data_IF_693046694336
#
_entry.id   IF_693046694336
#
_cell.length_a   1.000
_cell.length_b   1.000
_cell.length_c   1.000
_cell.angle_alpha   90.00
_cell.angle_beta   90.00
_cell.angle_gamma   90.00
#
_symmetry.space_group_name_H-M   'P 1'
#
loop_
_entity.id
_entity.type
_entity.pdbx_description
1 polymer ?
#
# COMPACT_ATOMS: atom_id res chain seq x y z
N UNK A 1 -39.52 -7.70 -30.94
CA UNK A 1 -39.19 -8.05 -29.61
C UNK A 1 -37.78 -8.23 -29.31
N UNK A 2 -37.18 -6.93 -29.35
CA UNK A 2 -35.74 -7.08 -29.13
C UNK A 2 -34.92 -7.76 -28.24
N UNK A 3 -34.40 -8.69 -28.20
CA UNK A 3 -33.79 -9.71 -26.83
C UNK A 3 -32.79 -8.24 -26.57
N UNK A 4 -33.22 -7.79 -25.07
CA UNK A 4 -31.76 -6.58 -24.97
C UNK A 4 -30.39 -7.72 -24.52
N UNK A 5 -29.50 -7.50 -25.33
CA UNK A 5 -28.46 -8.39 -24.95
C UNK A 5 -27.70 -7.89 -23.92
N UNK A 6 -28.08 -8.67 -22.87
CA UNK A 6 -27.33 -7.83 -21.37
C UNK A 6 -25.39 -7.96 -21.35
N UNK A 7 -24.78 -7.45 -21.76
CA UNK A 7 -23.60 -7.19 -21.69
C UNK A 7 -23.17 -8.01 -20.59
N UNK A 8 -21.71 -8.88 -20.48
CA UNK A 8 -21.20 -9.68 -19.46
C UNK A 8 -21.13 -8.59 -18.44
N UNK A 9 -21.44 -9.55 -17.33
CA UNK A 9 -21.55 -9.24 -15.88
C UNK A 9 -20.06 -8.29 -15.63
N UNK A 10 -20.13 -7.51 -14.67
CA UNK A 10 -18.76 -6.49 -14.06
C UNK A 10 -18.16 -8.18 -13.57
N UNK A 11 -17.11 -8.37 -13.76
CA UNK A 11 -15.83 -9.22 -13.02
C UNK A 11 -15.88 -8.89 -11.49
N UNK A 12 -16.10 -9.43 -10.36
CA UNK A 12 -15.68 -8.90 -9.14
C UNK A 12 -14.62 -9.68 -8.48
N UNK A 13 -13.71 -8.57 -7.63
CA UNK A 13 -12.87 -9.50 -6.90
C UNK A 13 -13.08 -9.84 -5.63
N UNK A 14 -12.17 -11.06 -5.61
CA UNK A 14 -13.06 -12.21 -4.64
C UNK A 14 -12.52 -11.43 -3.21
N UNK A 15 -13.17 -11.98 -2.07
CA UNK A 15 -13.53 -11.24 -0.49
C UNK A 15 -12.24 -11.62 0.02
N UNK A 16 -11.19 -12.50 0.04
CA UNK A 16 -9.86 -12.43 0.16
C UNK A 16 -8.66 -11.02 -0.60
N UNK A 17 -9.03 -11.06 -1.73
CA UNK A 17 -8.39 -9.91 -2.43
C UNK A 17 -8.89 -8.40 -2.01
N UNK A 18 -10.20 -8.23 -1.59
CA UNK A 18 -10.88 -7.21 -0.90
C UNK A 18 -10.21 -6.69 0.14
N UNK A 19 -9.97 -8.23 1.20
CA UNK A 19 -9.63 -7.72 2.66
C UNK A 19 -8.39 -6.98 2.51
N UNK A 20 -7.49 -8.28 1.67
CA UNK A 20 -6.13 -7.50 1.31
C UNK A 20 -5.54 -5.80 1.03
N UNK A 21 -6.53 -5.53 0.11
CA UNK A 21 -6.97 -3.90 -0.26
C UNK A 21 -6.68 -3.65 0.78
N UNK A 22 -7.92 -3.38 1.83
CA UNK A 22 -8.72 -2.77 2.39
C UNK A 22 -7.26 -2.77 3.89
N UNK A 23 -6.92 -3.55 3.85
CA UNK A 23 -5.73 -3.75 4.60
C UNK A 23 -4.47 -2.70 4.23
N UNK A 24 -4.00 -2.85 3.05
CA UNK A 24 -2.83 -2.10 2.59
C UNK A 24 -3.71 -0.55 2.69
N UNK A 25 -4.95 -0.07 2.23
CA UNK A 25 -5.94 0.95 3.01
C UNK A 25 -5.62 1.34 3.90
N UNK A 26 -5.87 1.30 4.94
CA UNK A 26 -5.64 1.64 6.40
C UNK A 26 -3.71 1.69 6.35
N UNK A 27 -3.50 0.90 6.20
CA UNK A 27 -2.04 1.20 6.64
C UNK A 27 -1.21 2.24 6.08
N UNK A 28 -1.28 2.48 4.25
CA UNK A 28 -1.18 3.92 4.14
C UNK A 28 -2.08 5.10 4.23
N UNK A 29 -3.28 4.72 4.86
CA UNK A 29 -4.27 5.96 5.60
C UNK A 29 -3.55 6.61 6.55
N UNK A 30 -3.15 5.55 7.96
CA UNK A 30 -2.50 5.34 8.87
C UNK A 30 -1.16 6.27 8.63
N UNK A 31 -0.16 5.83 8.09
CA UNK A 31 1.05 6.28 7.68
C UNK A 31 0.89 7.97 7.16
N UNK A 32 0.17 7.99 5.89
CA UNK A 32 -0.22 8.96 5.29
C UNK A 32 -0.98 10.36 5.85
N UNK A 33 -1.72 9.89 6.85
CA UNK A 33 -2.43 10.68 7.56
C UNK A 33 -1.72 11.41 8.60
N UNK A 34 -0.71 10.69 9.41
CA UNK A 34 0.20 10.99 10.69
C UNK A 34 1.44 11.86 9.95
N UNK A 35 2.05 11.13 8.56
CA UNK A 35 3.23 12.51 7.89
C UNK A 35 2.28 13.40 7.36
N UNK A 36 1.32 13.28 6.88
CA UNK A 36 0.86 15.04 6.27
C UNK A 36 0.29 15.74 7.64
N UNK A 37 -0.16 15.46 8.26
CA UNK A 37 -1.42 16.02 9.51
C UNK A 37 -0.32 16.19 10.61
N UNK A 38 1.06 15.38 10.78
CA UNK A 38 1.99 15.89 12.07
C UNK A 38 3.50 15.39 11.51
N UNK A 39 3.97 16.23 10.74
CA UNK A 39 4.84 15.49 9.83
C UNK A 39 6.41 15.14 10.83
N UNK A 40 6.53 17.03 12.02
CA UNK A 40 7.08 16.76 12.82
C UNK A 40 7.60 15.48 13.42
N UNK A 41 6.03 14.50 14.35
CA UNK A 41 6.10 14.02 15.06
C UNK A 41 6.30 12.86 14.24
N UNK A 42 5.83 12.32 13.25
CA UNK A 42 5.99 11.03 12.33
C UNK A 42 7.60 11.82 11.87
N UNK A 43 8.16 12.11 11.65
CA UNK A 43 9.21 12.17 11.51
C UNK A 43 10.37 11.69 12.88
N UNK A 44 9.99 12.04 14.01
CA UNK A 44 11.00 11.75 15.04
C UNK A 44 10.37 10.24 15.48
N UNK A 45 9.02 9.87 15.48
CA UNK A 45 8.60 9.11 16.44
C UNK A 45 8.15 7.38 15.63
N UNK A 46 7.91 7.91 14.31
CA UNK A 46 7.62 6.55 13.26
C UNK A 46 8.70 5.63 13.43
N UNK A 47 7.82 3.64 13.40
CA UNK A 47 6.46 3.76 13.80
C UNK A 47 5.71 3.78 14.89
N UNK A 48 6.63 4.09 16.37
CA UNK A 48 6.10 4.57 17.55
C UNK A 48 7.27 5.16 18.49
N UNK A 49 6.79 5.79 19.26
CA UNK A 49 7.49 6.69 20.12
C UNK A 49 8.74 5.69 20.51
N UNK A 50 9.96 6.64 20.59
CA UNK A 50 11.26 6.02 20.85
C UNK A 50 12.07 5.07 19.78
N UNK A 51 11.23 5.04 18.35
CA UNK A 51 11.87 4.32 17.37
C UNK A 51 12.51 5.54 16.67
N UNK A 52 11.86 5.92 16.21
CA UNK A 52 12.28 7.43 15.09
C UNK A 52 13.00 6.63 13.70
N UNK A 53 12.09 5.75 12.97
CA UNK A 53 13.03 5.22 12.11
C UNK A 53 13.43 6.21 10.77
N UNK A 54 12.39 7.28 10.45
CA UNK A 54 12.28 8.22 9.85
C UNK A 54 14.23 9.34 10.05
N UNK A 55 13.88 9.25 11.50
CA UNK A 55 14.36 10.41 11.74
C UNK A 55 16.11 9.82 11.50
N UNK A 56 16.13 8.27 11.57
CA UNK A 56 17.74 8.21 10.97
C UNK A 56 18.03 7.78 9.78
N UNK A 57 17.24 8.31 8.54
CA UNK A 57 17.68 8.73 7.40
C UNK A 57 17.84 10.29 7.21
N UNK A 58 17.53 10.94 6.05
CA UNK A 58 18.34 12.04 5.61
C UNK A 58 17.52 13.38 6.82
N UNK A 59 17.84 14.28 7.16
CA UNK A 59 17.57 15.36 7.59
C UNK A 59 16.56 16.04 7.84
N UNK A 60 15.31 16.46 8.35
CA UNK A 60 14.08 16.83 8.60
C UNK A 60 13.57 17.76 7.36
N UNK A 61 13.07 17.27 6.52
CA UNK A 61 12.05 18.21 5.22
C UNK A 61 10.88 18.11 5.38
N UNK A 62 10.00 19.04 5.91
CA UNK A 62 8.61 19.18 5.92
C UNK A 62 7.65 18.95 4.78
N UNK A 63 8.14 19.40 3.66
CA UNK A 63 7.85 19.47 2.16
C UNK A 63 7.28 17.99 1.99
N UNK A 64 8.36 17.83 2.00
CA UNK A 64 9.01 15.92 1.56
C UNK A 64 7.86 15.41 2.36
N UNK A 65 7.81 15.13 3.94
CA UNK A 65 7.01 14.35 4.54
C UNK A 65 5.65 14.45 4.33
N UNK A 66 5.18 15.81 3.93
CA UNK A 66 3.70 15.95 3.73
C UNK A 66 3.40 15.93 2.17
N UNK A 67 4.53 15.69 1.46
CA UNK A 67 4.29 14.94 -0.18
C UNK A 67 4.18 13.61 0.11
N UNK A 68 5.12 13.13 0.53
CA UNK A 68 4.84 11.25 0.87
C UNK A 68 3.80 10.89 1.40
N UNK A 69 3.06 12.00 2.69
CA UNK A 69 2.23 11.76 3.14
C UNK A 69 0.92 11.95 2.57
N UNK A 70 0.75 13.46 1.90
CA UNK A 70 -0.08 13.30 0.55
C UNK A 70 -0.47 12.14 -0.30
N UNK A 71 0.97 11.99 -1.11
CA UNK A 71 0.45 10.66 -1.76
C UNK A 71 0.02 9.34 -1.72
N UNK A 72 0.48 8.85 -0.19
CA UNK A 72 0.28 7.83 0.62
C UNK A 72 -1.31 8.09 0.53
N UNK A 73 -1.84 9.20 0.97
CA UNK A 73 -3.75 9.17 1.03
C UNK A 73 -4.11 9.22 -0.28
N UNK A 74 -3.80 10.01 -1.23
CA UNK A 74 -4.08 9.50 -2.78
C UNK A 74 -4.26 8.02 -2.74
N UNK A 75 -3.37 7.13 -2.63
CA UNK A 75 -2.70 5.89 -2.47
C UNK A 75 -3.79 4.87 -2.16
N UNK A 76 -4.33 5.63 -0.97
CA UNK A 76 -5.01 5.04 0.07
C UNK A 76 -6.65 4.89 -1.12
N UNK A 77 -6.99 6.30 -1.36
CA UNK A 77 -8.24 6.34 -1.77
C UNK A 77 -8.45 4.83 -2.81
N UNK A 78 -7.72 5.18 -3.97
CA UNK A 78 -7.57 4.09 -4.75
C UNK A 78 -7.95 2.85 -4.41
N UNK A 79 -7.05 2.32 -3.44
CA UNK A 79 -7.17 1.20 -2.62
C UNK A 79 -8.73 0.56 -2.02
N UNK A 80 -8.60 2.14 -0.97
CA UNK A 80 -10.15 1.65 -0.40
C UNK A 80 -11.15 1.70 -1.61
N UNK A 81 -11.22 2.31 -2.56
CA UNK A 81 -12.09 2.20 -3.62
C UNK A 81 -12.19 0.61 -4.56
N UNK A 82 -11.04 0.48 -4.38
CA UNK A 82 -10.96 -1.34 -4.91
C UNK A 82 -11.62 -2.12 -4.15
N UNK A 83 -11.30 -1.89 -2.78
CA UNK A 83 -11.65 -2.95 -1.81
C UNK A 83 -12.96 -3.15 -1.76
N UNK A 84 -13.64 -1.77 -1.93
CA UNK A 84 -15.35 -1.12 -1.77
C UNK A 84 -16.02 -2.11 -2.75
N UNK A 85 -15.68 -1.70 -3.99
CA UNK A 85 -16.05 -1.80 -5.04
C UNK A 85 -15.79 -3.16 -5.88
N UNK A 86 -15.11 -3.51 -5.20
CA UNK A 86 -14.90 -5.26 -5.66
C UNK A 86 -14.51 -5.14 -7.25
N UNK A 87 -14.01 -4.42 -8.03
CA UNK A 87 -14.20 -3.93 -9.37
C UNK A 87 -12.28 -4.58 -10.40
N UNK A 88 -12.25 -5.98 -10.80
CA UNK A 88 -11.17 -6.04 -11.15
C UNK A 88 -10.42 -5.47 -11.83
N UNK A 89 -10.28 -4.31 -12.15
CA UNK A 89 -9.73 -3.87 -13.09
C UNK A 89 -9.18 -2.55 -12.05
N UNK A 90 -10.14 -1.97 -11.57
CA UNK A 90 -9.62 -1.23 -10.38
C UNK A 90 -8.70 -1.84 -9.05
N UNK A 91 -9.01 -3.11 -8.84
CA UNK A 91 -8.16 -4.08 -8.26
C UNK A 91 -6.67 -4.12 -8.66
N UNK A 92 -6.66 -4.19 -9.86
CA UNK A 92 -5.35 -4.05 -10.95
C UNK A 92 -4.69 -2.96 -10.78
N UNK A 93 -5.13 -1.89 -10.96
CA UNK A 93 -4.25 -0.51 -10.81
C UNK A 93 -3.99 -0.17 -9.86
N UNK A 94 -5.00 -0.44 -8.45
CA UNK A 94 -4.73 0.07 -7.53
C UNK A 94 -3.17 -0.95 -7.12
N UNK A 95 -3.50 -2.15 -6.79
CA UNK A 95 -1.99 -3.22 -6.86
C UNK A 95 -0.95 -2.90 -7.40
N UNK A 96 -0.97 -2.25 -8.48
CA UNK A 96 -0.02 -2.34 -9.55
C UNK A 96 0.71 -1.00 -8.74
N UNK A 97 -0.10 -0.02 -8.72
CA UNK A 97 -0.10 1.82 -7.88
C UNK A 97 0.62 1.53 -6.46
N UNK A 98 0.49 0.43 -5.89
CA UNK A 98 0.99 0.38 -4.72
C UNK A 98 2.21 -0.85 -4.95
N UNK A 99 2.59 -1.31 -5.92
CA UNK A 99 3.24 -2.13 -5.96
C UNK A 99 4.77 -1.07 -6.62
N UNK A 100 4.27 0.45 -7.50
CA UNK A 100 5.08 1.06 -8.15
C UNK A 100 5.89 2.15 -6.72
N UNK A 101 5.21 1.78 -5.64
CA UNK A 101 5.49 2.72 -4.13
C UNK A 101 6.32 1.94 -3.82
N UNK A 102 5.69 0.63 -3.22
CA UNK A 102 6.54 -0.14 -2.66
C UNK A 102 7.77 -0.61 -2.64
N UNK A 103 8.01 -1.16 -4.15
CA UNK A 103 8.95 -2.13 -4.05
C UNK A 103 10.28 -0.95 -4.36
N UNK A 104 10.49 -0.05 -4.75
CA UNK A 104 11.79 0.92 -5.20
C UNK A 104 11.47 1.43 -3.42
N UNK A 105 10.46 1.67 -2.77
CA UNK A 105 10.62 2.40 -1.08
C UNK A 105 11.27 0.77 -0.80
N UNK A 106 10.84 -0.41 -0.03
CA UNK A 106 11.70 -1.23 0.31
C UNK A 106 13.07 -1.74 -0.11
N UNK A 107 13.37 -1.38 -1.78
CA UNK A 107 14.94 -1.23 -1.92
C UNK A 107 15.59 -0.08 -1.77
N UNK A 108 15.34 0.28 -1.19
CA UNK A 108 15.93 1.67 -0.53
C UNK A 108 16.26 1.61 1.15
N UNK A 109 15.25 1.21 1.74
CA UNK A 109 15.03 0.63 2.96
C UNK A 109 16.12 -0.63 3.14
N UNK A 110 16.54 -1.34 2.63
CA UNK A 110 17.25 -2.65 2.43
C UNK A 110 18.64 -2.26 2.24
N UNK A 111 19.22 -1.25 1.39
CA UNK A 111 20.60 -0.63 1.62
C UNK A 111 20.72 0.57 2.26
N UNK A 112 19.34 0.75 3.43
CA UNK A 112 19.67 1.73 4.19
C UNK A 112 19.44 1.33 5.91
N UNK A 113 19.99 0.51 6.27
CA UNK A 113 19.61 0.27 7.60
C UNK A 113 21.00 0.29 8.75
N UNK A 114 21.89 1.56 8.32
CA UNK A 114 23.14 1.84 8.82
C UNK A 114 22.34 2.66 10.01
N UNK A 115 22.54 2.47 11.50
CA UNK A 115 22.13 3.48 12.48
C UNK A 115 21.04 2.50 13.14
N UNK A 116 20.27 1.58 12.49
CA UNK A 116 18.97 1.42 12.95
C UNK A 116 19.47 -0.21 14.00
N UNK A 117 18.81 -0.74 15.10
CA UNK A 117 18.82 -1.05 16.08
C UNK A 117 18.28 -2.46 15.03
N UNK A 118 19.28 -3.64 15.23
CA UNK A 118 18.97 -5.01 15.02
C UNK A 118 17.44 -5.65 14.97
N UNK A 119 16.89 -5.22 15.84
CA UNK A 119 15.29 -5.39 15.98
C UNK A 119 14.53 -4.05 14.81
N UNK A 120 14.27 -3.18 15.12
CA UNK A 120 14.20 -2.28 13.81
C UNK A 120 14.59 -2.62 12.69
N UNK A 121 15.30 -2.90 12.58
CA UNK A 121 15.62 -3.45 11.14
C UNK A 121 14.76 -4.40 10.19
N UNK A 122 14.56 -5.45 11.11
CA UNK A 122 14.25 -6.73 11.01
C UNK A 122 12.61 -6.51 11.47
N UNK A 123 12.02 -5.77 12.21
CA UNK A 123 10.24 -5.12 11.92
C UNK A 123 10.09 -4.28 10.61
N UNK A 124 11.56 -3.52 10.44
CA UNK A 124 10.79 -2.53 8.76
C UNK A 124 10.62 -3.98 8.06
N UNK A 125 11.52 -4.31 7.79
CA UNK A 125 11.99 -5.36 6.58
C UNK A 125 10.73 -6.08 6.78
N UNK A 126 10.23 -6.68 7.58
CA UNK A 126 9.09 -7.78 7.60
C UNK A 126 7.40 -6.53 7.51
N UNK A 127 7.85 -5.77 7.38
CA UNK A 127 6.56 -4.89 7.54
C UNK A 127 6.21 -4.63 6.08
N UNK A 128 7.68 -4.38 5.43
CA UNK A 128 7.60 -4.41 3.57
C UNK A 128 7.14 -5.30 3.03
N UNK A 129 7.98 -6.70 3.62
CA UNK A 129 7.55 -8.06 2.96
C UNK A 129 5.90 -8.52 2.76
N UNK A 130 5.47 -8.57 4.27
CA UNK A 130 3.82 -8.69 4.31
C UNK A 130 3.29 -7.70 3.40
N UNK A 131 3.54 -6.36 3.33
CA UNK A 131 2.82 -5.72 2.42
C UNK A 131 2.91 -6.23 1.01
N UNK A 132 4.08 -6.40 0.18
CA UNK A 132 4.62 -7.03 -0.78
C UNK A 132 3.99 -8.08 -1.02
N UNK A 133 3.82 -8.99 -0.02
CA UNK A 133 3.23 -10.34 -0.50
C UNK A 133 1.57 -9.86 -0.23
N UNK A 134 0.73 -9.23 0.50
CA UNK A 134 -0.30 -8.93 0.42
C UNK A 134 -1.14 -8.53 -1.08
N UNK A 135 0.34 -7.71 -1.67
CA UNK A 135 0.32 -7.00 -3.20
C UNK A 135 0.18 -8.47 -4.07
N UNK A 136 1.09 -9.43 -3.81
CA UNK A 136 1.55 -10.52 -4.56
C UNK A 136 0.35 -11.47 -4.58
N UNK A 137 -0.32 -11.59 -3.61
CA UNK A 137 -1.53 -12.40 -3.64
C UNK A 137 -2.73 -11.94 -4.07
N UNK A 138 -2.84 -10.13 -3.85
CA UNK A 138 -4.06 -9.88 -4.56
C UNK A 138 -3.56 -9.65 -5.98
N UNK A 139 -2.71 -9.78 -6.70
CA UNK A 139 -2.48 -9.96 -8.38
C UNK A 139 -2.35 -11.98 -8.53
N UNK A 140 -2.00 -12.29 -7.86
CA UNK A 140 -2.27 -13.93 -8.13
C UNK A 140 -3.75 -13.99 -8.61
N UNK A 141 -4.50 -13.98 -7.27
CA UNK A 141 -6.06 -13.74 -7.37
C UNK A 141 -6.88 -13.09 -8.40
N UNK A 142 -6.32 -12.07 -8.74
CA UNK A 142 -6.60 -11.36 -10.39
C UNK A 142 -6.05 -12.23 -11.54
N UNK A 143 -5.00 -12.78 -11.53
CA UNK A 143 -5.18 -13.53 -12.87
C UNK A 143 -5.83 -14.51 -12.85
N UNK A 144 -5.56 -15.42 -11.64
CA UNK A 144 -6.14 -16.69 -11.69
C UNK A 144 -7.67 -16.62 -12.00
N UNK A 145 -8.56 -15.77 -11.92
CA UNK A 145 -9.77 -15.67 -12.65
C UNK A 145 -10.01 -14.95 -13.35
N UNK A 146 -8.78 -14.40 -14.16
CA UNK A 146 -8.58 -14.20 -15.70
C UNK A 146 -8.55 -15.63 -16.17
N UNK A 147 -7.87 -16.33 -16.02
CA UNK A 147 -7.13 -17.76 -16.41
C UNK A 147 -8.53 -18.90 -16.50
N UNK A 148 -9.51 -18.97 -15.83
CA UNK A 148 -10.84 -19.49 -15.45
C UNK A 148 -11.85 -19.30 -16.13
N UNK A 149 -11.83 -18.30 -17.25
CA UNK A 149 -12.54 -17.81 -18.16
C UNK A 149 -12.63 -17.71 -19.27
N UNK A 150 -11.03 -18.21 -19.83
CA UNK A 150 -10.68 -18.67 -21.26
C UNK A 150 -10.76 -19.91 -21.22
#
# INVERSE_FOLDING_TARGET
MTASEAGPEPRTTSTVARVLLGILAVSEALIGGWALFAPASFYRNFPATGHGWVALLPPYNEHLIRDVGSLSLALTVVLAAAAVTGQNLLSAVAVGAFAVYAVPHMIFHSFHLEGFSAVDAVAQTVGFVLQLLAAGVVTWLLWRDRAQTR
#
